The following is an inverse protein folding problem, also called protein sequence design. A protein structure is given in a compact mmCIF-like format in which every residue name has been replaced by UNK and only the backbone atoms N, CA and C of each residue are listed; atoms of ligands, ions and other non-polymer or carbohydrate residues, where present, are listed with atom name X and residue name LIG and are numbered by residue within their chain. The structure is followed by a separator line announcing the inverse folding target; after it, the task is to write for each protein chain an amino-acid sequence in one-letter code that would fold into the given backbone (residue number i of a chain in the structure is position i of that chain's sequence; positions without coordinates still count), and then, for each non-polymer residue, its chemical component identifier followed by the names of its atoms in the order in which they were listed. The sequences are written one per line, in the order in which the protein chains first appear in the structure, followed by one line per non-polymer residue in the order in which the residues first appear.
data_IF_481916815038
#
_entry.id   IF_481916815038
#
_cell.length_a   1.000
_cell.length_b   1.000
_cell.length_c   1.000
_cell.angle_alpha   90.00
_cell.angle_beta   90.00
_cell.angle_gamma   90.00
#
_symmetry.space_group_name_H-M   'P 1'
#
loop_
_entity.id
_entity.type
_entity.pdbx_description
1 polymer ?
#
# COMPACT_ATOMS: atom_id res chain seq x y z
N UNK A 1 -13.49 4.83 4.44
CA UNK A 1 -14.06 3.90 3.38
C UNK A 1 -13.31 2.72 2.67
N UNK A 2 -13.35 1.84 1.82
CA UNK A 2 -13.14 0.81 1.28
C UNK A 2 -13.49 0.58 -0.14
N UNK A 3 -12.49 0.37 -0.96
CA UNK A 3 -13.08 0.75 -2.72
C UNK A 3 -13.43 -0.62 -2.74
N UNK A 4 -12.23 -1.50 -2.82
CA UNK A 4 -12.25 -3.10 -2.85
C UNK A 4 -11.61 -3.81 -1.41
N UNK A 5 -12.95 -4.64 -1.35
CA UNK A 5 -12.53 -5.84 -0.39
C UNK A 5 -13.02 -7.00 -0.89
N UNK A 6 -12.08 -8.11 -0.39
CA UNK A 6 -12.16 -9.51 -0.75
C UNK A 6 -11.22 -10.53 0.20
N UNK A 7 -11.71 -11.79 -0.33
CA UNK A 7 -9.96 -12.22 0.67
C UNK A 7 -9.45 -12.88 -0.63
N UNK A 8 -8.34 -13.23 -0.49
CA UNK A 8 -7.32 -13.24 -1.21
C UNK A 8 -7.35 -13.86 -2.53
N UNK A 9 -8.04 -15.12 -2.04
CA UNK A 9 -8.76 -16.22 -3.49
C UNK A 9 -9.90 -15.29 -4.58
N UNK A 10 -10.67 -14.41 -3.85
CA UNK A 10 -11.18 -13.59 -4.76
C UNK A 10 -10.53 -12.18 -5.66
N UNK A 11 -9.68 -12.01 -5.04
CA UNK A 11 -8.39 -10.80 -5.41
C UNK A 11 -7.99 -11.53 -6.47
N UNK A 12 -7.22 -12.68 -6.38
CA UNK A 12 -6.64 -13.35 -7.02
C UNK A 12 -7.31 -13.61 -8.60
N UNK A 13 -9.02 -13.91 -8.41
CA UNK A 13 -9.56 -14.15 -9.44
C UNK A 13 -10.02 -13.43 -10.10
N UNK A 14 -9.95 -11.91 -9.26
CA UNK A 14 -10.31 -10.49 -10.31
C UNK A 14 -8.90 -10.20 -10.95
N UNK A 15 -7.94 -10.92 -10.61
CA UNK A 15 -6.82 -10.26 -11.43
C UNK A 15 -6.71 -11.19 -12.38
N UNK A 16 -6.91 -12.78 -12.16
CA UNK A 16 -6.61 -13.56 -13.50
C UNK A 16 -7.20 -13.21 -14.69
N UNK A 17 -8.82 -12.37 -14.38
CA UNK A 17 -10.06 -11.89 -15.26
C UNK A 17 -9.44 -11.11 -15.89
N UNK A 18 -8.34 -10.18 -15.34
CA UNK A 18 -8.36 -8.90 -15.81
C UNK A 18 -9.18 -7.66 -15.49
N UNK A 19 -10.18 -8.10 -14.86
CA UNK A 19 -11.14 -7.45 -14.45
C UNK A 19 -11.25 -6.37 -12.66
N UNK A 20 -9.81 -7.09 -12.50
CA UNK A 20 -9.70 -5.73 -10.70
C UNK A 20 -9.41 -4.31 -11.11
N UNK A 21 -9.26 -3.68 -11.80
CA UNK A 21 -8.81 -2.20 -11.99
C UNK A 21 -10.38 -1.63 -12.21
N UNK A 22 -10.82 -2.23 -13.42
CA UNK A 22 -12.84 -1.71 -13.95
C UNK A 22 -13.53 -1.91 -12.46
N UNK A 23 -13.73 -2.81 -11.91
CA UNK A 23 -13.87 -3.26 -10.53
C UNK A 23 -13.50 -2.26 -9.27
N UNK A 24 -12.48 -1.47 -9.16
CA UNK A 24 -11.97 -0.12 -8.40
C UNK A 24 -12.75 0.81 -9.06
N UNK A 25 -12.65 1.15 -10.77
CA UNK A 25 -13.21 2.22 -10.73
C UNK A 25 -14.93 2.20 -10.71
N UNK A 26 -15.45 1.30 -11.14
CA UNK A 26 -17.12 1.04 -10.41
C UNK A 26 -17.18 1.34 -9.41
N UNK A 27 -16.66 0.35 -8.51
CA UNK A 27 -16.70 0.56 -6.79
C UNK A 27 -16.62 2.24 -6.51
N UNK A 28 -15.87 3.10 -6.90
CA UNK A 28 -15.87 4.74 -6.63
C UNK A 28 -16.85 5.27 -6.91
N UNK A 29 -17.07 4.91 -8.63
CA UNK A 29 -18.38 5.65 -9.14
C UNK A 29 -19.77 5.75 -8.29
N UNK A 30 -19.79 3.92 -7.72
CA UNK A 30 -20.65 3.39 -7.00
C UNK A 30 -20.58 4.18 -5.71
N UNK A 31 -19.76 5.10 -4.91
CA UNK A 31 -19.42 6.13 -3.53
C UNK A 31 -19.67 7.29 -4.21
N UNK A 32 -20.46 7.33 -5.51
CA UNK A 32 -20.21 8.92 -5.76
C UNK A 32 -19.18 9.36 -6.03
N UNK A 33 -18.00 8.87 -6.04
CA UNK A 33 -16.77 9.51 -5.77
C UNK A 33 -16.49 10.01 -7.29
N UNK A 34 -15.77 10.89 -8.39
CA UNK A 34 -15.80 11.07 -9.40
C UNK A 34 -14.71 9.74 -10.53
N UNK A 35 -15.06 9.60 -11.49
CA UNK A 35 -14.17 8.83 -11.97
C UNK A 35 -12.92 9.14 -12.16
N UNK A 36 -11.93 8.03 -11.68
CA UNK A 36 -10.11 8.31 -11.41
C UNK A 36 -9.74 8.66 -12.68
N UNK A 37 -8.40 9.37 -12.44
CA UNK A 37 -7.63 9.68 -13.54
C UNK A 37 -7.56 8.63 -14.64
N UNK A 38 -7.33 8.78 -15.87
CA UNK A 38 -6.61 7.84 -16.85
C UNK A 38 -4.82 7.12 -15.82
N UNK A 39 -4.50 8.28 -15.03
CA UNK A 39 -3.02 7.74 -14.81
C UNK A 39 -3.26 7.01 -13.60
N UNK A 40 -4.25 6.87 -12.87
CA UNK A 40 -4.98 5.91 -11.57
C UNK A 40 -5.08 4.73 -11.98
N UNK A 41 -6.06 5.13 -13.05
CA UNK A 41 -6.30 3.70 -13.75
C UNK A 41 -5.17 2.87 -14.33
N UNK A 42 -4.18 3.52 -15.14
CA UNK A 42 -3.02 2.91 -15.19
C UNK A 42 -2.28 2.32 -14.29
N UNK A 43 -2.41 3.00 -12.59
CA UNK A 43 -1.71 2.86 -11.94
C UNK A 43 -1.78 1.74 -10.92
N UNK A 44 -3.38 1.45 -11.29
CA UNK A 44 -3.36 0.27 -10.77
C UNK A 44 -3.56 -1.28 -11.68
N UNK A 45 -3.56 -1.42 -13.19
CA UNK A 45 -3.51 -1.85 -13.90
C UNK A 45 -1.72 -2.98 -13.82
N UNK A 46 -0.55 -1.41 -13.74
CA UNK A 46 0.43 -1.64 -13.72
C UNK A 46 1.01 -2.48 -12.33
N UNK A 47 0.12 -2.00 -11.19
CA UNK A 47 0.69 -2.02 -9.69
C UNK A 47 -0.10 -3.61 -9.11
N UNK A 48 -1.55 -3.68 -9.30
CA UNK A 48 -2.10 -4.82 -9.04
C UNK A 48 -1.43 -6.17 -8.94
N UNK A 49 -1.10 -6.51 -10.49
CA UNK A 49 -0.44 -7.83 -10.65
C UNK A 49 0.83 -7.77 -10.45
N UNK A 50 1.63 -7.26 -9.87
CA UNK A 50 3.01 -6.90 -9.12
C UNK A 50 2.65 -8.13 -7.61
N UNK A 51 2.01 -6.70 -6.95
CA UNK A 51 1.70 -7.22 -5.54
C UNK A 51 0.94 -9.08 -5.50
N UNK A 52 -0.33 -8.81 -6.37
CA UNK A 52 -0.59 -10.39 -6.71
C UNK A 52 0.20 -11.45 -6.96
N UNK A 53 1.08 -11.22 -7.39
CA UNK A 53 2.30 -12.12 -8.08
C UNK A 53 3.02 -12.35 -6.82
N UNK A 54 3.22 -11.73 -5.36
CA UNK A 54 3.55 -12.05 -4.33
C UNK A 54 3.05 -12.59 -3.07
N UNK A 55 1.25 -12.12 -3.40
CA UNK A 55 0.67 -12.91 -2.70
C UNK A 55 -0.15 -14.21 -2.43
N UNK A 56 0.21 -14.32 -4.16
CA UNK A 56 -0.04 -15.40 -4.46
C UNK A 56 0.57 -16.87 -3.94
N UNK A 57 1.66 -16.41 -3.21
CA UNK A 57 2.42 -17.64 -2.07
C UNK A 57 1.37 -18.54 -1.58
N UNK A 58 1.84 -19.75 -1.49
CA UNK A 58 0.75 -20.65 -0.93
C UNK A 58 0.75 -20.66 0.47
N UNK A 59 1.84 -20.10 1.14
CA UNK A 59 2.17 -19.90 2.22
C UNK A 59 1.28 -18.65 3.12
N UNK A 60 0.55 -18.08 2.39
CA UNK A 60 -0.12 -16.82 2.52
C UNK A 60 -1.78 -17.82 2.40
N UNK A 61 -2.59 -17.51 3.43
CA UNK A 61 -3.70 -18.58 3.15
C UNK A 61 -4.94 -17.79 2.28
N UNK A 62 -5.83 -18.38 1.35
CA UNK A 62 -6.80 -17.97 0.58
C UNK A 62 -7.83 -17.08 0.89
N UNK A 63 -7.90 -17.11 2.55
CA UNK A 63 -9.08 -16.68 3.16
C UNK A 63 -8.57 -15.49 4.17
N UNK A 64 -7.58 -15.10 3.77
CA UNK A 64 -6.72 -13.91 4.44
C UNK A 64 -7.41 -12.77 3.64
N UNK A 65 -7.83 -11.50 4.12
CA UNK A 65 -9.00 -10.37 3.17
C UNK A 65 -7.98 -9.33 2.91
N UNK A 66 -8.13 -9.22 1.77
CA UNK A 66 -7.76 -7.57 0.83
C UNK A 66 -8.45 -6.45 0.73
N UNK A 67 -8.00 -5.85 0.88
CA UNK A 67 -9.14 -4.23 0.85
C UNK A 67 -7.47 -3.48 0.04
N UNK A 68 -8.57 -2.62 -1.26
CA UNK A 68 -7.88 -1.92 -1.91
C UNK A 68 -8.12 -0.42 -1.46
N UNK A 69 -7.57 0.74 -1.90
CA UNK A 69 -7.98 2.25 -1.51
C UNK A 69 -8.72 2.76 -0.28
N UNK A 70 -8.07 1.94 0.71
CA UNK A 70 -8.54 2.64 2.04
C UNK A 70 -8.80 3.88 2.45
N UNK A 71 -9.68 4.69 2.45
CA UNK A 71 -9.55 5.93 2.55
C UNK A 71 -9.27 6.14 4.60
N UNK A 72 -8.60 6.70 4.97
CA UNK A 72 -8.67 6.74 6.53
C UNK A 72 -9.59 8.05 6.96
N UNK A 73 -10.10 7.68 7.57
CA UNK A 73 -11.25 8.53 8.56
C UNK A 73 -10.49 9.99 8.71
N UNK A 74 -11.45 10.78 8.58
CA UNK A 74 -10.86 12.14 8.48
C UNK A 74 -9.86 12.89 8.34
N UNK A 75 -9.21 12.29 7.16
CA UNK A 75 -7.69 12.64 6.01
C UNK A 75 -8.30 12.24 4.81
N UNK A 76 -7.40 12.60 3.92
CA UNK A 76 -7.53 12.75 2.52
C UNK A 76 -6.52 11.59 2.01
N UNK A 77 -6.25 10.94 3.22
CA UNK A 77 -4.65 9.56 2.67
C UNK A 77 -5.86 8.27 2.36
N UNK A 78 -5.13 8.00 1.08
CA UNK A 78 -5.54 6.45 0.87
C UNK A 78 -4.43 5.17 0.99
N UNK A 79 -4.60 4.26 1.60
CA UNK A 79 -3.86 2.98 1.38
C UNK A 79 -4.18 2.42 0.15
N UNK A 80 -2.86 2.04 -0.08
CA UNK A 80 -3.13 1.30 -1.74
C UNK A 80 -3.60 -0.37 -2.04
N UNK A 81 -2.70 -0.71 -0.38
CA UNK A 81 -3.32 -2.05 -0.47
C UNK A 81 -2.98 -2.30 0.92
N UNK A 82 -3.85 -3.42 1.66
CA UNK A 82 -4.16 -4.15 2.73
C UNK A 82 -4.07 -5.58 3.04
N UNK A 83 -3.35 -6.29 3.80
CA UNK A 83 -3.74 -7.39 4.01
C UNK A 83 -4.06 -7.87 5.44
N UNK A 84 -5.31 -8.54 5.78
CA UNK A 84 -5.95 -8.49 6.97
C UNK A 84 -5.61 -10.45 7.21
N UNK A 85 -5.23 -10.66 8.33
CA UNK A 85 -4.89 -11.87 8.50
C UNK A 85 -4.77 -12.54 10.04
N UNK A 86 -4.19 -13.92 10.12
CA UNK A 86 -3.32 -14.06 11.44
C UNK A 86 -2.40 -14.62 11.60
N UNK A 87 -1.55 -14.60 11.94
CA UNK A 87 0.01 -15.42 12.14
C UNK A 87 -0.12 -17.05 12.93
N UNK A 88 -0.93 -16.74 13.38
CA UNK A 88 -1.86 -18.57 14.04
C UNK A 88 -1.52 -17.71 15.81
N UNK A 89 -1.39 -16.46 15.63
CA UNK A 89 -1.32 -15.97 17.48
C UNK A 89 -2.15 -14.72 17.79
N UNK A 90 -1.54 -13.87 16.69
CA UNK A 90 -2.50 -12.66 16.80
C UNK A 90 -2.79 -12.10 15.24
N UNK A 91 -4.11 -11.63 15.40
CA UNK A 91 -4.58 -10.66 14.19
C UNK A 91 -3.64 -9.63 13.85
N UNK A 92 -3.24 -9.66 12.42
CA UNK A 92 -2.49 -8.11 11.89
C UNK A 92 -3.08 -7.87 10.68
N UNK A 93 -2.78 -6.62 10.36
CA UNK A 93 -3.05 -6.14 9.34
C UNK A 93 -1.71 -5.49 8.74
N UNK A 94 -0.97 -5.66 7.24
CA UNK A 94 -0.26 -5.49 6.74
C UNK A 94 -0.76 -4.44 5.79
N UNK A 95 -0.02 -3.61 5.86
CA UNK A 95 -0.25 -2.20 5.30
C UNK A 95 1.00 -1.66 4.04
N UNK A 96 0.43 -1.64 2.85
CA UNK A 96 1.34 -2.12 1.53
C UNK A 96 1.20 -0.75 1.12
N UNK A 97 2.41 -0.09 0.97
CA UNK A 97 2.35 1.32 0.03
C UNK A 97 2.89 0.61 -1.36
N UNK A 98 2.25 1.13 -2.59
CA UNK A 98 2.60 0.61 -3.78
C UNK A 98 3.10 1.58 -4.59
N UNK A 99 4.74 1.54 -5.15
CA UNK A 99 5.25 2.68 -5.64
C UNK A 99 5.58 2.12 -7.21
N UNK A 100 5.75 2.53 -8.02
CA UNK A 100 5.87 2.12 -9.81
C UNK A 100 7.28 2.79 -9.61
N UNK A 101 8.48 2.69 -9.01
CA UNK A 101 9.39 4.08 -8.89
C UNK A 101 10.47 2.93 -9.52
N UNK A 102 11.37 3.32 -10.20
CA UNK A 102 12.81 2.46 -10.75
C UNK A 102 13.73 2.88 -9.95
N UNK A 103 14.00 4.23 -9.40
CA UNK A 103 14.97 5.27 -9.13
C UNK A 103 14.80 6.34 -8.25
N UNK A 104 15.38 6.61 -7.09
CA UNK A 104 14.87 7.93 -6.55
C UNK A 104 16.68 8.53 -6.01
N UNK A 105 16.79 9.91 -5.61
CA UNK A 105 18.49 10.51 -5.20
C UNK A 105 17.81 10.39 -3.48
N UNK A 106 18.29 10.54 -2.77
CA UNK A 106 18.54 11.21 -1.42
C UNK A 106 18.23 12.36 -1.19
N UNK A 107 17.63 13.12 -0.32
CA UNK A 107 17.90 14.15 0.08
C UNK A 107 18.97 14.46 1.74
N UNK A 108 18.76 15.87 1.89
CA UNK A 108 19.39 15.98 3.03
C UNK A 108 18.21 15.85 4.00
N UNK A 109 16.79 16.51 3.59
CA UNK A 109 15.82 15.94 4.53
C UNK A 109 15.40 14.44 5.09
N UNK A 110 15.26 14.70 6.33
CA UNK A 110 14.83 13.43 6.79
C UNK A 110 13.63 12.58 6.33
N UNK A 111 13.25 11.33 6.00
CA UNK A 111 12.17 10.84 5.63
C UNK A 111 11.38 11.52 3.73
N UNK A 112 12.95 12.05 3.14
CA UNK A 112 12.26 12.91 2.20
C UNK A 112 12.87 12.12 1.08
N UNK A 113 12.35 11.51 0.02
CA UNK A 113 13.87 11.22 -1.47
C UNK A 113 12.74 12.14 -2.42
N UNK A 114 13.89 12.56 -3.47
CA UNK A 114 13.58 13.04 -4.89
C UNK A 114 12.98 12.08 -5.49
N UNK A 115 11.88 11.95 -6.32
CA UNK A 115 11.85 11.06 -7.12
C UNK A 115 10.73 11.54 -8.37
N UNK A 116 10.56 10.99 -9.69
CA UNK A 116 9.62 11.46 -10.67
C UNK A 116 8.67 10.67 -10.33
N UNK A 117 7.59 11.61 -10.44
CA UNK A 117 6.17 11.69 -10.20
C UNK A 117 5.31 12.53 -10.81
N UNK A 118 3.83 11.96 -11.14
CA UNK A 118 2.86 13.02 -11.69
C UNK A 118 3.83 14.20 -12.87
N UNK A 119 4.51 13.00 -13.42
CA UNK A 119 5.09 14.64 -14.67
C UNK A 119 6.59 14.81 -14.61
N UNK A 120 7.03 15.47 -13.07
CA UNK A 120 8.31 15.86 -13.15
C UNK A 120 8.94 15.41 -11.97
N UNK A 121 10.16 15.50 -11.65
CA UNK A 121 11.03 15.30 -9.98
C UNK A 121 10.58 16.43 -8.85
N UNK A 122 9.84 15.59 -8.04
CA UNK A 122 9.55 15.87 -7.06
C UNK A 122 10.12 15.75 -5.29
N UNK A 123 10.34 16.42 -4.33
CA UNK A 123 10.63 15.65 -3.07
C UNK A 123 9.44 15.22 -2.35
N UNK A 124 9.15 13.88 -2.12
CA UNK A 124 8.17 13.67 -1.49
C UNK A 124 8.55 12.95 -0.26
N UNK A 125 7.77 12.30 0.40
CA UNK A 125 7.86 11.49 1.45
C UNK A 125 8.70 9.94 1.55
N UNK A 126 9.29 9.54 1.84
CA UNK A 126 10.03 8.19 1.85
C UNK A 126 8.93 7.00 1.80
N UNK A 127 8.87 6.24 1.02
CA UNK A 127 7.82 5.32 0.75
C UNK A 127 7.01 4.50 2.09
N UNK A 128 8.71 3.74 2.78
CA UNK A 128 7.84 3.26 4.39
C UNK A 128 7.77 4.31 5.21
N UNK A 129 8.16 5.80 4.99
CA UNK A 129 7.84 6.28 5.78
C UNK A 129 6.05 6.87 5.54
N UNK A 130 5.32 7.15 4.32
CA UNK A 130 3.99 7.08 3.63
C UNK A 130 3.25 5.96 4.30
N UNK A 131 3.71 4.29 4.63
CA UNK A 131 3.14 3.35 4.89
C UNK A 131 3.14 3.24 6.79
N UNK A 132 4.40 3.70 7.05
CA UNK A 132 4.49 3.95 8.59
C UNK A 132 3.48 5.03 9.36
N UNK A 133 3.15 6.54 8.64
CA UNK A 133 2.31 7.37 8.40
C UNK A 133 0.65 7.18 8.63
N UNK A 134 0.36 5.80 7.64
CA UNK A 134 -0.86 4.96 7.93
C UNK A 134 -1.33 4.21 8.82
N UNK A 135 0.00 3.30 9.24
CA UNK A 135 -0.06 2.70 10.30
C UNK A 135 -0.73 3.29 11.21
N UNK A 136 -0.01 4.69 11.73
CA UNK A 136 -0.33 5.58 12.98
C UNK A 136 -1.53 5.91 13.41
N UNK A 137 -1.80 6.74 12.13
CA UNK A 137 -3.13 7.67 11.70
C UNK A 137 -4.32 6.08 12.03
N UNK A 138 -3.99 5.26 11.77
CA UNK A 138 -5.43 4.17 11.55
C UNK A 138 -5.57 3.58 13.00
N UNK A 139 -4.31 3.21 13.81
CA UNK A 139 -4.12 3.32 14.69
C UNK A 139 -4.74 4.28 16.09
N UNK A 140 -4.65 5.64 15.46
CA UNK A 140 -5.55 6.50 16.33
C UNK A 140 -6.89 6.66 15.97
N UNK A 141 -7.38 6.60 14.92
CA UNK A 141 -8.69 6.71 14.65
C UNK A 141 -9.44 5.66 14.65
N UNK A 142 -9.01 4.04 14.86
CA UNK A 142 -9.68 2.70 14.72
C UNK A 142 -9.37 2.58 16.02
N UNK A 143 -10.69 2.04 17.06
CA UNK A 143 -10.60 1.82 18.73
C UNK A 143 -10.40 0.23 18.94
N UNK A 144 -11.11 -0.43 17.62
CA UNK A 144 -10.76 -1.91 17.62
C UNK A 144 -9.58 -2.50 17.10
N UNK A 145 -8.89 -1.80 16.17
CA UNK A 145 -7.36 -2.02 16.31
C UNK A 145 -6.53 -1.88 17.73
N UNK A 146 -6.96 -1.44 19.03
CA UNK A 146 -6.35 -1.14 19.81
C UNK A 146 -7.28 -1.91 20.92
N UNK A 147 -7.97 -1.89 21.12
CA UNK A 147 -8.51 -2.61 21.67
C UNK A 147 -8.82 -4.54 21.23
N UNK A 148 -8.79 -4.83 20.61
CA UNK A 148 -8.40 -6.28 19.60
C UNK A 148 -6.78 -6.34 19.38
N UNK A 149 -6.09 -5.30 19.93
CA UNK A 149 -4.42 -5.54 20.02
C UNK A 149 -3.87 -5.92 18.16
N UNK A 150 -4.37 -5.74 17.21
CA UNK A 150 -4.36 -5.74 16.00
C UNK A 150 -3.12 -5.60 15.78
N UNK A 151 -1.95 -5.99 15.55
CA UNK A 151 -0.58 -5.72 14.53
C UNK A 151 -0.87 -4.76 13.40
N UNK A 152 -0.41 -3.50 13.57
CA UNK A 152 -0.22 -2.96 11.84
C UNK A 152 1.26 -2.74 11.19
N UNK A 153 1.41 -3.67 10.19
CA UNK A 153 2.73 -3.82 9.53
C UNK A 153 2.77 -2.82 8.87
N UNK A 154 3.39 -1.73 8.42
CA UNK A 154 3.49 -1.45 7.67
C UNK A 154 4.72 -2.05 6.17
N UNK A 155 4.60 -1.73 5.47
CA UNK A 155 5.73 -1.64 4.33
C UNK A 155 5.56 -1.04 3.35
N UNK A 156 6.50 -0.84 2.44
CA UNK A 156 6.55 -0.35 1.11
C UNK A 156 6.95 -1.64 -0.20
N UNK A 157 6.34 -1.52 -1.66
CA UNK A 157 7.01 -2.43 -2.07
C UNK A 157 7.11 -1.60 -3.73
N UNK A 158 8.21 -1.08 -4.09
CA UNK A 158 8.80 -0.67 -5.14
C UNK A 158 8.91 -1.32 -6.48
N UNK A 159 7.97 -1.97 -6.54
CA UNK A 159 7.82 -3.13 -8.10
C UNK A 159 8.86 -2.75 -9.20
N UNK A 160 8.96 -1.63 -9.45
CA UNK A 160 10.00 -1.16 -10.57
C UNK A 160 11.54 -1.27 -10.14
N UNK A 161 12.04 -1.40 -9.03
CA UNK A 161 13.15 -0.56 -8.34
C UNK A 161 14.04 -1.91 -8.78
N UNK A 162 15.08 -1.56 -8.92
CA UNK A 162 16.19 -2.37 -9.09
C UNK A 162 16.69 -2.40 -8.11
N UNK A 163 17.33 -3.85 -8.06
CA UNK A 163 18.85 -4.04 -6.70
C UNK A 163 19.72 -3.47 -6.80
N UNK A 164 20.56 -2.83 -7.81
CA UNK A 164 21.65 -2.09 -8.14
C UNK A 164 21.17 -0.47 -7.62
N UNK A 165 20.17 -0.46 -7.72
CA UNK A 165 19.41 0.91 -7.48
C UNK A 165 19.22 1.12 -5.57
N UNK A 166 18.97 -0.07 -4.83
CA UNK A 166 19.13 -0.02 -3.39
C UNK A 166 19.74 0.74 -2.16
N UNK A 167 20.87 1.10 -3.00
CA UNK A 167 21.55 2.24 -1.99
C UNK A 167 21.21 3.22 -1.99
N UNK A 168 20.42 3.96 -3.18
CA UNK A 168 19.62 4.97 -3.13
C UNK A 168 18.42 5.09 -2.75
N UNK A 169 17.69 4.41 -2.26
CA UNK A 169 16.49 4.42 -0.87
C UNK A 169 16.70 3.96 0.21
N UNK A 170 17.63 2.99 0.67
CA UNK A 170 18.25 2.99 1.84
C UNK A 170 19.20 3.36 2.36
N UNK A 171 20.23 4.01 1.93
CA UNK A 171 21.13 5.01 2.43
C UNK A 171 20.64 6.13 2.89
N UNK A 172 19.36 7.00 2.59
CA UNK A 172 18.87 8.01 3.35
C UNK A 172 18.77 7.71 5.04
N UNK A 173 18.80 8.70 5.75
CA UNK A 173 18.59 8.63 7.09
C UNK A 173 17.14 8.10 7.43
N UNK A 174 16.11 7.20 7.03
CA UNK A 174 15.54 6.42 6.92
C UNK A 174 15.10 5.21 7.68
N UNK A 175 16.81 4.73 8.50
CA UNK A 175 16.22 3.53 9.29
C UNK A 175 15.68 3.65 10.87
N UNK A 176 14.80 3.24 10.85
CA UNK A 176 14.15 3.40 12.28
C UNK A 176 13.58 4.50 12.49
N UNK A 177 11.82 4.26 12.80
CA UNK A 177 11.05 4.82 13.46
C UNK A 177 12.24 4.47 15.38
N UNK A 178 12.52 5.47 15.68
CA UNK A 178 13.25 5.41 17.21
C UNK A 178 11.84 5.09 17.93
N UNK A 179 11.68 3.67 18.09
CA UNK A 179 10.56 3.26 19.10
C UNK A 179 10.63 1.86 18.80
N UNK A 180 11.08 0.85 18.18
CA UNK A 180 11.12 -0.76 18.61
C UNK A 180 12.56 -1.41 18.49
N UNK A 181 12.40 -2.34 19.85
CA UNK A 181 13.43 -2.97 20.09
C UNK A 181 12.80 -4.29 20.38
#
# INVERSE_FOLDING_TARGET
MIVYSGSKASFQRDLINGVIAEKIEDMFISFGIPKESRAEYRSWENSLPKIGMIISNRKIADEVQVALEYQIPLTSKRVDFMIGGTDGVHNNIVIVELKQWETCRATSRENVVKAFTGGAERDVAHPSQQAYSYAKLISNFNEAVRENDIGLIPCAYLHNYKEENRGQICNVRCQRPSGQA
#
